data_IF_864673976552
#
_entry.id   IF_864673976552
#
_cell.length_a   1.000
_cell.length_b   1.000
_cell.length_c   1.000
_cell.angle_alpha   90.00
_cell.angle_beta   90.00
_cell.angle_gamma   90.00
#
_symmetry.space_group_name_H-M   'P 1'
#
loop_
_entity.id
_entity.type
_entity.pdbx_description
1 polymer ?
#
# COMPACT_ATOMS: atom_id res chain seq x y z
N UNK A 1 21.36 21.62 34.40
CA UNK A 1 20.89 21.56 33.19
C UNK A 1 21.31 22.56 32.05
N UNK A 2 22.59 22.93 31.56
CA UNK A 2 22.91 23.38 30.57
C UNK A 2 22.65 23.33 29.43
N UNK A 3 21.92 22.21 28.46
CA UNK A 3 21.54 22.36 27.26
C UNK A 3 20.97 23.33 26.45
N UNK A 4 19.95 23.78 26.61
CA UNK A 4 19.32 24.73 26.34
C UNK A 4 19.92 25.77 25.75
N UNK A 5 21.12 26.59 26.07
CA UNK A 5 21.83 27.57 25.36
C UNK A 5 22.61 26.75 24.14
N UNK A 6 23.42 25.64 24.35
CA UNK A 6 23.99 24.81 23.37
C UNK A 6 23.25 24.66 22.20
N UNK A 7 21.89 24.51 22.34
CA UNK A 7 21.15 24.02 21.62
C UNK A 7 20.81 25.13 20.35
N UNK A 8 20.31 26.28 21.45
CA UNK A 8 19.82 27.23 20.22
C UNK A 8 21.22 27.71 19.34
N UNK A 9 22.26 27.62 20.30
CA UNK A 9 23.21 28.25 19.27
C UNK A 9 24.00 27.44 18.56
N UNK A 10 23.42 26.22 18.56
CA UNK A 10 24.16 25.23 17.22
C UNK A 10 22.68 25.37 16.41
N UNK A 11 21.84 25.17 16.36
CA UNK A 11 20.18 25.77 15.50
C UNK A 11 21.02 27.33 15.18
N UNK A 12 21.19 28.41 15.31
CA UNK A 12 21.21 29.52 15.25
C UNK A 12 22.97 29.61 14.29
N UNK A 13 23.66 28.43 14.84
CA UNK A 13 25.01 28.74 13.85
C UNK A 13 24.86 27.59 12.32
N UNK A 14 23.58 26.53 12.94
CA UNK A 14 23.23 25.80 11.54
C UNK A 14 22.36 27.00 10.46
N UNK A 15 21.67 27.61 10.89
CA UNK A 15 20.77 28.68 9.90
C UNK A 15 21.65 29.54 9.18
N UNK A 16 22.55 30.29 9.95
CA UNK A 16 23.71 30.95 9.53
C UNK A 16 25.10 30.60 8.45
N UNK A 17 25.19 29.31 8.43
CA UNK A 17 25.76 27.92 7.69
C UNK A 17 24.84 28.08 5.94
N UNK A 18 23.49 27.72 6.10
CA UNK A 18 23.09 27.11 5.19
C UNK A 18 22.40 28.64 4.41
N UNK A 19 22.29 29.47 4.70
CA UNK A 19 22.23 31.02 4.38
C UNK A 19 23.30 31.38 3.50
N UNK A 20 24.28 31.09 4.37
CA UNK A 20 26.36 31.57 3.78
C UNK A 20 26.09 30.75 2.48
N UNK A 21 26.03 29.25 2.31
CA UNK A 21 26.14 28.32 1.64
C UNK A 21 24.74 28.82 0.18
N UNK A 22 23.27 28.98 0.50
CA UNK A 22 22.64 29.38 -0.83
C UNK A 22 22.65 30.48 -1.63
N UNK A 23 23.92 31.70 -0.31
CA UNK A 23 23.80 32.39 -1.09
C UNK A 23 25.54 32.59 -2.28
N UNK A 24 26.66 31.71 -1.89
CA UNK A 24 27.06 31.26 -2.39
C UNK A 24 27.35 30.24 -3.61
N UNK A 25 26.40 29.19 -3.23
CA UNK A 25 25.81 27.94 -4.37
C UNK A 25 24.94 27.42 -3.88
N UNK A 26 23.62 28.23 -4.83
CA UNK A 26 22.59 27.55 -4.33
C UNK A 26 22.61 26.92 -5.12
N UNK A 27 22.79 26.43 -6.50
CA UNK A 27 22.71 25.10 -7.12
C UNK A 27 23.21 23.98 -6.38
N UNK A 28 24.24 23.84 -5.61
CA UNK A 28 24.30 23.00 -4.91
C UNK A 28 23.69 22.30 -3.79
N UNK A 29 23.30 23.22 -2.90
CA UNK A 29 22.61 23.42 -1.75
C UNK A 29 21.07 22.67 -2.14
N UNK A 30 20.44 22.73 -3.66
CA UNK A 30 19.42 22.76 -3.97
C UNK A 30 19.90 21.00 -4.59
N UNK A 31 20.82 20.50 -4.83
CA UNK A 31 21.30 19.31 -5.41
C UNK A 31 21.42 18.54 -3.98
N UNK A 32 21.80 19.17 -3.04
CA UNK A 32 22.02 17.86 -1.88
C UNK A 32 20.46 17.74 -1.23
N UNK A 33 19.71 18.85 -1.21
CA UNK A 33 18.42 18.82 -0.54
C UNK A 33 17.46 17.62 -1.33
N UNK A 34 17.42 18.05 -2.92
CA UNK A 34 16.99 16.90 -3.73
C UNK A 34 17.67 15.19 -3.51
N UNK A 35 18.88 15.06 -3.43
CA UNK A 35 19.45 14.06 -2.94
C UNK A 35 18.94 13.33 -1.65
N UNK A 36 18.92 14.26 -0.51
CA UNK A 36 18.83 14.11 0.78
C UNK A 36 16.84 13.41 1.04
N UNK A 37 16.41 14.48 -0.02
CA UNK A 37 14.61 14.10 -0.09
C UNK A 37 14.46 12.39 -1.17
N UNK A 38 15.78 12.20 -1.90
CA UNK A 38 15.43 11.07 -3.02
C UNK A 38 15.51 9.57 -1.86
N UNK A 39 16.94 9.58 -1.59
CA UNK A 39 17.41 9.16 -0.31
C UNK A 39 15.94 8.65 0.63
N UNK A 40 15.41 9.93 1.61
CA UNK A 40 14.27 9.66 2.19
C UNK A 40 13.20 8.77 1.56
N UNK A 41 12.66 9.33 0.17
CA UNK A 41 11.51 8.40 -0.64
C UNK A 41 12.03 7.44 -0.88
N UNK A 42 12.81 6.59 -1.37
CA UNK A 42 13.60 5.44 -1.52
C UNK A 42 13.86 4.74 -0.37
N UNK A 43 14.24 4.95 1.05
CA UNK A 43 13.94 4.16 2.26
C UNK A 43 12.39 4.09 2.63
N UNK A 44 11.12 4.86 2.49
CA UNK A 44 9.94 5.26 2.86
C UNK A 44 9.24 3.68 2.17
N UNK A 45 9.57 3.68 0.68
CA UNK A 45 9.40 2.83 -0.24
C UNK A 45 9.95 1.45 0.06
N UNK A 46 11.41 1.78 0.40
CA UNK A 46 11.51 0.42 1.11
C UNK A 46 11.27 0.15 2.00
N UNK A 47 10.56 0.51 3.20
CA UNK A 47 10.11 0.01 4.33
C UNK A 47 8.27 0.17 3.77
N UNK A 48 8.18 0.40 3.40
CA UNK A 48 6.64 0.30 2.41
C UNK A 48 6.10 -1.04 2.21
N UNK A 49 7.53 -1.21 0.95
CA UNK A 49 7.25 -2.69 0.51
C UNK A 49 8.06 -3.79 1.42
N UNK A 50 8.82 -3.53 2.50
CA UNK A 50 9.35 -5.16 3.18
C UNK A 50 8.46 -4.84 4.34
N UNK A 51 7.95 -3.78 4.65
CA UNK A 51 7.09 -3.73 6.34
C UNK A 51 5.83 -4.01 5.74
N UNK A 52 5.03 -4.36 4.94
CA UNK A 52 3.57 -4.19 4.56
C UNK A 52 2.73 -6.07 5.51
N UNK A 53 2.95 -5.86 6.62
CA UNK A 53 2.63 -7.12 7.49
C UNK A 53 1.26 -7.86 6.79
N UNK A 54 0.67 -7.35 5.63
CA UNK A 54 -0.54 -7.57 5.58
C UNK A 54 -0.82 -8.39 4.02
N UNK A 55 0.34 -8.57 2.95
CA UNK A 55 0.34 -9.02 1.78
C UNK A 55 0.37 -10.41 2.16
N UNK A 56 -0.71 -11.33 2.15
CA UNK A 56 -0.30 -12.73 2.22
C UNK A 56 1.10 -13.33 1.19
N UNK A 57 2.00 -13.25 1.76
CA UNK A 57 2.78 -13.54 1.03
C UNK A 57 2.90 -15.40 0.94
N UNK A 58 1.91 -15.82 1.51
CA UNK A 58 1.86 -17.36 1.71
C UNK A 58 0.07 -17.34 0.63
N UNK A 59 0.50 -17.78 -0.69
CA UNK A 59 -1.29 -18.07 -1.29
C UNK A 59 -1.97 -19.13 -1.09
N UNK A 60 -1.45 -19.26 0.17
CA UNK A 60 -2.16 -20.88 1.20
C UNK A 60 -3.45 -20.12 2.25
N UNK A 61 -2.66 -19.28 2.68
CA UNK A 61 -3.06 -18.25 3.87
C UNK A 61 -4.35 -17.25 3.58
N UNK A 62 -4.09 -16.36 1.95
CA UNK A 62 -4.98 -15.91 1.50
C UNK A 62 -6.30 -16.72 0.69
N UNK A 63 -6.06 -18.16 0.60
CA UNK A 63 -7.24 -18.98 0.19
C UNK A 63 -7.77 -19.63 1.59
N UNK A 64 -7.30 -19.39 2.65
CA UNK A 64 -8.08 -19.70 3.68
C UNK A 64 -8.78 -18.94 4.06
N UNK A 65 -8.12 -17.40 4.24
CA UNK A 65 -8.94 -16.15 4.71
C UNK A 65 -10.51 -15.84 3.66
N UNK A 66 -10.27 -16.26 2.56
CA UNK A 66 -11.19 -16.48 1.14
C UNK A 66 -12.50 -17.66 1.59
N UNK A 67 -11.68 -18.58 2.15
CA UNK A 67 -12.47 -20.19 2.44
C UNK A 67 -13.64 -20.00 3.33
N UNK A 68 -12.98 -19.32 4.95
CA UNK A 68 -13.19 -18.44 6.10
C UNK A 68 -14.91 -17.79 5.56
N UNK A 69 -14.14 -16.75 5.11
CA UNK A 69 -15.38 -15.50 4.59
C UNK A 69 -16.15 -16.13 3.45
N UNK A 70 -15.95 -16.80 2.35
CA UNK A 70 -17.29 -17.61 2.13
C UNK A 70 -18.01 -18.62 2.76
N UNK A 71 -17.50 -19.52 3.77
CA UNK A 71 -18.07 -20.18 4.81
C UNK A 71 -18.92 -19.38 5.78
N UNK A 72 -18.34 -18.26 6.01
CA UNK A 72 -19.19 -17.01 7.25
C UNK A 72 -20.57 -16.42 5.91
N UNK A 73 -20.27 -16.23 4.65
CA UNK A 73 -21.51 -15.31 4.18
C UNK A 73 -22.49 -16.05 3.57
N UNK A 74 -22.84 -17.48 3.90
CA UNK A 74 -23.94 -17.74 4.18
C UNK A 74 -24.86 -17.50 2.71
N UNK A 75 -24.15 -17.39 1.58
CA UNK A 75 -24.76 -17.90 0.50
C UNK A 75 -24.21 -19.18 -0.11
N UNK A 76 -25.22 -19.83 -0.43
CA UNK A 76 -25.62 -20.82 -1.22
C UNK A 76 -23.83 -20.82 -2.51
N UNK A 77 -23.08 -21.38 -2.64
CA UNK A 77 -22.50 -22.07 -3.11
C UNK A 77 -23.08 -22.59 -4.43
N UNK A 78 -22.92 -21.90 -5.48
CA UNK A 78 -23.88 -22.28 -6.48
C UNK A 78 -24.21 -23.63 -6.69
N UNK A 79 -25.17 -23.68 -6.66
CA UNK A 79 -25.72 -25.28 -6.60
C UNK A 79 -25.18 -25.70 -7.95
N UNK A 80 -23.73 -26.94 -8.31
CA UNK A 80 -23.60 -26.80 -9.87
C UNK A 80 -24.94 -27.64 -10.38
N UNK A 81 -24.66 -26.57 -11.88
CA UNK A 81 -26.59 -26.82 -12.18
C UNK A 81 -26.10 -27.54 -13.21
N UNK A 82 -24.92 -28.45 -12.95
CA UNK A 82 -24.96 -29.84 -13.82
C UNK A 82 -24.83 -31.00 -12.65
N UNK A 83 -24.87 -31.10 -11.72
CA UNK A 83 -24.89 -31.81 -10.40
C UNK A 83 -26.08 -33.00 -11.13
N UNK A 84 -25.66 -34.29 -10.90
CA UNK A 84 -26.56 -35.13 -11.33
C UNK A 84 -27.97 -35.04 -10.67
N UNK A 85 -28.95 -35.40 -11.11
CA UNK A 85 -29.91 -35.44 -10.53
C UNK A 85 -31.06 -34.43 -10.08
N UNK A 86 -30.39 -33.09 -10.98
CA UNK A 86 -31.37 -31.38 -10.82
C UNK A 86 -31.86 -31.69 -12.53
N UNK A 87 -33.09 -31.11 -12.59
CA UNK A 87 -33.77 -30.70 -13.78
C UNK A 87 -32.83 -29.27 -14.15
N UNK A 88 -32.32 -29.59 -15.26
CA UNK A 88 -31.45 -28.49 -15.85
C UNK A 88 -32.02 -27.27 -16.25
N UNK A 89 -32.18 -25.93 -15.70
CA UNK A 89 -33.29 -24.97 -16.56
C UNK A 89 -32.71 -25.07 -17.75
N UNK A 90 -33.71 -25.45 -18.57
CA UNK A 90 -33.76 -25.91 -20.57
C UNK A 90 -33.58 -24.05 -20.77
N UNK A 91 -31.97 -23.76 -21.37
CA UNK A 91 -31.47 -22.69 -21.95
C UNK A 91 -32.66 -22.08 -22.57
N UNK A 92 -32.83 -20.77 -22.29
CA UNK A 92 -34.21 -20.04 -22.78
C UNK A 92 -34.04 -20.39 -24.39
N UNK A 93 -34.80 -20.81 -25.20
CA UNK A 93 -35.14 -21.02 -26.33
C UNK A 93 -36.04 -20.08 -26.89
N UNK A 94 -35.52 -19.61 -28.06
CA UNK A 94 -35.59 -18.73 -28.97
C UNK A 94 -37.63 -18.65 -29.40
N UNK A 95 -38.45 -19.65 -28.20
CA UNK A 95 -39.84 -19.27 -29.21
C UNK A 95 -40.60 -18.62 -27.36
N UNK A 96 -41.56 -18.18 -27.92
CA UNK A 96 -41.89 -17.21 -27.32
C UNK A 96 -42.61 -18.30 -26.09
N UNK A 97 -42.71 -17.62 -24.81
CA UNK A 97 -43.59 -18.73 -23.76
C UNK A 97 -44.73 -18.27 -24.24
N UNK A 98 -45.13 -19.49 -24.18
CA UNK A 98 -46.87 -19.54 -24.36
C UNK A 98 -47.53 -18.88 -23.04
N UNK A 99 -48.40 -17.58 -23.44
CA UNK A 99 -49.31 -16.68 -21.96
C UNK A 99 -50.12 -17.81 -21.68
#
# INVERSE_FOLDING_TARGET
MPAFPLIVTSLWAYVVTQFAELTTHPAELVAGAALAAATLIAVAVTVYFVGWPGRPTDPARHASILRDRARRSGVPRQIDPDASGRPRPRAPSALPSAA
#
